data_IF_889911301200
#
_entry.id   IF_889911301200
#
_cell.length_a   1.000
_cell.length_b   1.000
_cell.length_c   1.000
_cell.angle_alpha   90.00
_cell.angle_beta   90.00
_cell.angle_gamma   90.00
#
_symmetry.space_group_name_H-M   'P 1'
#
loop_
_entity.id
_entity.type
_entity.pdbx_description
1 polymer ?
#
# COMPACT_ATOMS: atom_id res chain seq x y z
N UNK A 1 5.40 -5.46 11.77
CA UNK A 1 4.03 -6.07 12.42
C UNK A 1 4.04 -7.22 10.87
N UNK A 2 3.74 -8.75 11.29
CA UNK A 2 3.54 -9.91 10.82
C UNK A 2 1.65 -9.63 10.75
N UNK A 3 1.60 -10.14 9.23
CA UNK A 3 -0.04 -10.77 9.15
C UNK A 3 -0.16 -11.82 8.50
N UNK A 4 -0.50 -12.87 8.71
CA UNK A 4 -0.67 -13.86 7.65
C UNK A 4 -1.66 -13.62 6.82
N UNK A 5 -1.58 -13.80 5.84
CA UNK A 5 -2.54 -13.17 4.57
C UNK A 5 -2.72 -14.38 3.07
N UNK A 6 -3.49 -15.09 3.38
CA UNK A 6 -3.62 -16.39 2.52
C UNK A 6 -2.77 -17.06 1.82
N UNK A 7 -2.40 -17.76 3.32
CA UNK A 7 -0.97 -18.63 3.38
C UNK A 7 0.20 -17.80 3.04
N UNK A 8 0.14 -16.48 2.98
CA UNK A 8 1.57 -15.76 2.88
C UNK A 8 1.80 -14.85 4.58
N UNK A 9 3.17 -15.00 4.64
CA UNK A 9 3.47 -13.89 5.77
C UNK A 9 3.55 -12.78 5.10
N UNK A 10 3.07 -11.53 5.78
CA UNK A 10 3.69 -10.23 5.18
C UNK A 10 4.19 -9.52 6.34
N UNK A 11 5.48 -9.14 6.40
CA UNK A 11 5.71 -8.63 7.96
C UNK A 11 6.16 -7.23 7.21
N UNK A 12 5.79 -5.95 7.45
CA UNK A 12 5.76 -4.48 7.45
C UNK A 12 7.14 -4.22 8.87
N UNK A 13 8.16 -3.79 8.38
CA UNK A 13 9.47 -3.47 9.40
C UNK A 13 9.80 -2.14 8.94
N UNK A 14 10.95 -1.89 9.57
CA UNK A 14 11.29 -0.60 9.90
C UNK A 14 10.70 0.48 9.37
N UNK A 15 9.95 0.81 9.50
CA UNK A 15 8.53 1.84 9.67
C UNK A 15 9.16 3.23 10.05
N UNK A 16 8.51 4.54 9.42
CA UNK A 16 8.63 5.73 9.52
C UNK A 16 7.29 6.29 9.21
N UNK A 17 7.24 7.91 10.22
CA UNK A 17 6.31 8.29 10.27
C UNK A 17 6.48 9.53 9.05
N UNK A 18 6.14 9.99 7.91
CA UNK A 18 5.79 10.55 7.06
C UNK A 18 5.29 12.07 7.45
N UNK A 19 6.30 12.86 7.77
CA UNK A 19 6.06 14.29 8.51
C UNK A 19 4.88 14.16 10.05
N UNK A 20 4.74 15.12 10.58
CA UNK A 20 4.37 14.86 11.91
C UNK A 20 2.86 14.61 11.90
N UNK A 21 2.73 13.27 12.85
CA UNK A 21 1.05 13.23 12.68
C UNK A 21 0.85 12.37 11.18
N UNK A 22 2.01 11.78 10.23
CA UNK A 22 1.57 11.33 9.07
C UNK A 22 1.38 9.76 8.93
N UNK A 23 1.15 9.42 7.91
CA UNK A 23 0.83 8.39 7.28
C UNK A 23 2.33 7.34 8.11
N UNK A 24 1.91 6.18 7.99
CA UNK A 24 3.16 5.06 8.16
C UNK A 24 3.73 4.78 6.73
N UNK A 25 5.13 4.51 6.36
CA UNK A 25 5.79 3.99 5.49
C UNK A 25 6.69 3.21 5.89
N UNK A 26 6.32 2.05 5.89
CA UNK A 26 7.09 0.26 6.17
C UNK A 26 7.98 0.23 5.22
N UNK A 27 8.84 -0.70 5.17
CA UNK A 27 9.74 -1.57 4.32
C UNK A 27 8.38 -3.20 4.28
N UNK A 28 8.20 -3.77 3.43
CA UNK A 28 7.20 -4.86 3.33
C UNK A 28 8.45 -6.44 2.82
N UNK A 29 8.36 -7.28 3.67
CA UNK A 29 8.61 -8.69 3.49
C UNK A 29 7.66 -9.82 2.81
N UNK A 30 7.78 -10.72 2.48
CA UNK A 30 6.11 -11.58 1.58
C UNK A 30 7.17 -13.00 2.19
N UNK A 31 6.78 -13.69 2.80
CA UNK A 31 7.46 -14.68 3.29
C UNK A 31 8.86 -14.69 3.50
N UNK A 32 9.35 -14.27 4.07
CA UNK A 32 11.04 -13.59 4.27
C UNK A 32 11.62 -12.59 4.02
N UNK A 33 10.89 -12.19 2.32
CA UNK A 33 11.59 -11.73 1.13
C UNK A 33 11.50 -10.49 1.49
N UNK A 34 12.33 -9.67 1.19
CA UNK A 34 12.35 -7.96 1.45
C UNK A 34 11.52 -7.86 -0.28
N UNK A 35 10.78 -7.05 -0.73
CA UNK A 35 9.86 -6.77 -1.30
C UNK A 35 10.82 -5.02 -1.80
N UNK A 36 12.10 -5.36 -2.47
CA UNK A 36 12.56 -4.01 -3.57
C UNK A 36 13.06 -2.75 -1.97
N UNK A 37 13.13 -1.65 -2.35
CA UNK A 37 13.32 -0.44 -2.01
C UNK A 37 12.21 0.26 -1.78
N UNK A 38 11.27 0.09 -1.94
CA UNK A 38 9.74 0.51 -1.35
C UNK A 38 9.08 0.70 -0.53
N UNK A 39 8.71 1.73 -0.21
CA UNK A 39 8.42 2.08 1.56
C UNK A 39 6.43 2.09 1.37
N UNK A 40 6.09 1.55 2.24
CA UNK A 40 4.23 0.94 2.27
C UNK A 40 3.92 1.39 3.47
N UNK A 41 2.18 2.09 3.34
CA UNK A 41 1.82 1.45 3.97
C UNK A 41 0.74 0.78 4.85
N UNK A 42 1.14 0.26 6.00
CA UNK A 42 0.97 -1.28 6.76
C UNK A 42 -0.52 -1.19 6.88
N UNK A 43 -0.99 -1.24 5.18
CA UNK A 43 -3.00 -1.32 5.62
C UNK A 43 -2.87 -2.02 3.70
N UNK A 44 -2.51 -3.13 3.93
CA UNK A 44 -2.80 -4.37 3.17
C UNK A 44 -4.05 -4.81 2.80
N UNK A 45 -4.70 -4.69 1.67
CA UNK A 45 -5.89 -5.69 0.90
C UNK A 45 -5.41 -6.81 0.33
N UNK A 46 -6.58 -7.79 0.51
CA UNK A 46 -6.32 -8.95 -0.48
C UNK A 46 -7.25 -8.47 -2.00
N UNK A 47 -7.30 -8.50 -2.81
CA UNK A 47 -8.04 -8.47 -3.83
C UNK A 47 -7.43 -9.42 -5.02
N UNK A 48 -8.68 -10.85 -5.56
CA UNK A 48 -8.42 -12.08 -6.02
C UNK A 48 -6.75 -12.32 -5.54
N UNK A 49 -5.81 -12.63 -6.09
CA UNK A 49 -4.71 -13.57 -5.82
C UNK A 49 -3.57 -12.93 -5.57
N UNK A 50 -3.85 -11.07 -5.36
CA UNK A 50 -3.06 -10.18 -5.27
C UNK A 50 -3.41 -9.49 -3.97
N UNK A 51 -1.93 -8.91 -3.30
CA UNK A 51 -2.17 -7.66 -2.45
C UNK A 51 -2.06 -6.39 -2.78
N UNK A 52 -3.12 -5.66 -2.75
CA UNK A 52 -2.94 -4.15 -2.46
C UNK A 52 -2.67 -3.44 -1.49
N UNK A 53 -1.68 -2.57 -1.84
CA UNK A 53 -1.56 -1.77 -0.63
C UNK A 53 -1.11 -0.40 -1.72
N UNK A 54 -0.95 0.92 -0.27
CA UNK A 54 -0.23 2.30 -0.78
C UNK A 54 0.97 1.96 -0.81
N UNK A 55 1.94 2.38 -1.53
CA UNK A 55 3.13 2.47 -2.05
C UNK A 55 3.32 3.76 -2.03
N UNK A 56 4.87 4.30 -1.28
CA UNK A 56 5.05 6.13 -1.28
C UNK A 56 5.77 5.81 -2.68
N UNK A 57 5.65 6.99 -3.36
CA UNK A 57 6.45 7.49 -4.11
C UNK A 57 6.48 9.20 -4.35
N UNK A 58 8.24 8.98 -4.26
CA UNK A 58 8.77 10.16 -4.15
C UNK A 58 9.59 10.31 -5.88
N UNK A 59 8.99 11.33 -6.42
CA UNK A 59 9.63 11.98 -7.90
C UNK A 59 10.55 13.16 -7.42
N UNK A 60 11.29 13.95 -8.52
CA UNK A 60 11.38 15.46 -8.46
C UNK A 60 10.17 16.38 -8.66
N UNK A 61 9.45 16.31 -9.12
CA UNK A 61 8.17 16.78 -8.97
C UNK A 61 7.12 16.66 -8.68
N UNK A 62 6.98 15.44 -7.77
CA UNK A 62 6.09 14.70 -7.31
C UNK A 62 6.08 13.75 -6.50
N UNK A 63 5.54 14.36 -4.61
CA UNK A 63 5.60 13.07 -3.64
C UNK A 63 4.08 12.54 -3.28
N UNK A 64 3.80 11.61 -3.22
CA UNK A 64 2.63 11.54 -2.45
C UNK A 64 2.45 9.35 -2.46
N UNK A 65 1.52 8.81 -2.57
CA UNK A 65 1.35 7.08 -2.77
C UNK A 65 0.85 7.21 -4.21
N UNK A 66 0.59 5.75 -4.57
CA UNK A 66 0.05 5.16 -5.64
C UNK A 66 -0.37 3.93 -4.94
N UNK A 67 -1.44 3.15 -5.57
CA UNK A 67 -2.20 2.05 -5.49
C UNK A 67 -1.03 0.69 -5.60
N UNK A 68 -0.47 0.06 -5.33
CA UNK A 68 0.33 -0.90 -5.77
C UNK A 68 -0.18 -2.39 -5.94
N UNK A 69 -0.57 -3.38 -7.01
CA UNK A 69 -0.52 -4.59 -7.19
C UNK A 69 0.63 -5.30 -6.67
N UNK A 70 0.77 -6.26 -5.67
CA UNK A 70 2.04 -6.94 -5.77
C UNK A 70 1.49 -8.59 -5.78
N UNK A 71 1.65 -9.25 -6.54
CA UNK A 71 1.75 -10.74 -7.07
C UNK A 71 2.83 -11.33 -5.76
N UNK A 72 2.00 -11.80 -4.76
CA UNK A 72 2.60 -12.71 -3.07
C UNK A 72 3.62 -13.75 -4.01
N UNK A 73 3.54 -14.64 -5.01
CA UNK A 73 4.37 -15.78 -5.57
C UNK A 73 5.56 -15.39 -5.57
N UNK A 74 5.47 -14.39 -6.95
CA UNK A 74 6.88 -13.69 -7.84
C UNK A 74 7.37 -12.13 -7.05
N UNK A 75 6.92 -11.84 -6.10
CA UNK A 75 6.81 -10.54 -5.21
C UNK A 75 6.74 -9.56 -6.63
N UNK A 76 6.72 -9.02 -7.57
CA UNK A 76 6.11 -8.25 -8.52
C UNK A 76 5.34 -7.33 -7.84
N UNK A 77 6.04 -6.16 -8.12
CA UNK A 77 5.20 -4.73 -7.81
C UNK A 77 4.60 -3.77 -8.95
N UNK A 78 3.56 -3.75 -9.24
CA UNK A 78 3.00 -3.21 -10.55
C UNK A 78 2.26 -1.89 -10.04
N UNK A 79 2.42 -0.70 -10.41
CA UNK A 79 1.81 0.68 -9.82
C UNK A 79 0.38 0.23 -11.14
N UNK A 80 -0.58 0.72 -9.91
CA UNK A 80 -2.31 0.72 -11.16
C UNK A 80 -2.95 1.52 -10.67
N UNK A 81 -1.91 2.78 -10.38
CA UNK A 81 -3.01 4.19 -10.07
C UNK A 81 -1.97 5.42 -10.73
N UNK A 82 -2.90 6.33 -10.61
CA UNK A 82 -1.96 7.72 -10.42
C UNK A 82 -1.55 7.83 -8.81
N UNK A 83 -0.78 8.86 -8.97
CA UNK A 83 -0.20 9.57 -7.35
C UNK A 83 -1.26 10.17 -6.65
N UNK A 84 -1.78 10.05 -5.37
CA UNK A 84 -2.23 10.84 -5.04
C UNK A 84 -1.90 11.50 -3.91
N UNK A 85 -2.10 12.53 -3.04
CA UNK A 85 -1.50 13.29 -1.60
C UNK A 85 -0.93 11.89 -0.47
N UNK A 86 -2.39 11.18 -0.41
CA UNK A 86 -2.50 10.46 0.57
C UNK A 86 -3.22 9.29 0.20
N UNK A 87 -3.20 8.02 0.63
CA UNK A 87 -4.01 6.60 0.50
C UNK A 87 -3.89 5.95 1.72
N UNK A 88 -5.03 5.58 2.50
CA UNK A 88 -4.96 4.70 3.08
C UNK A 88 -6.24 3.72 2.74
N UNK A 89 -5.95 2.37 2.57
CA UNK A 89 -6.26 1.42 1.97
C UNK A 89 -7.63 1.37 3.09
N UNK A 90 -9.24 1.53 2.65
CA UNK A 90 -10.05 0.38 3.77
C UNK A 90 -10.57 -0.59 3.24
N UNK A 91 -11.18 -1.13 2.12
CA UNK A 91 -11.51 -2.18 2.21
C UNK A 91 -11.72 -2.11 0.58
N UNK A 92 -12.23 -3.41 -0.27
CA UNK A 92 -12.39 -3.65 -1.39
C UNK A 92 -13.89 -3.08 -1.97
N UNK A 93 -14.33 -2.41 -2.91
CA UNK A 93 -15.77 -2.33 -3.07
C UNK A 93 -15.97 -3.07 -4.85
N UNK A 94 -16.23 -4.08 -5.43
CA UNK A 94 -16.37 -4.60 -6.71
C UNK A 94 -14.82 -4.23 -6.63
N UNK A 95 -14.70 -4.02 -8.26
CA UNK A 95 -13.43 -3.54 -8.83
C UNK A 95 -12.82 -2.13 -8.57
N UNK A 96 -13.00 -2.00 -7.39
CA UNK A 96 -12.61 -0.71 -7.01
C UNK A 96 -12.07 -0.82 -5.21
N UNK A 97 -10.83 -0.02 -5.21
CA UNK A 97 -10.82 0.21 -3.34
C UNK A 97 -10.59 1.42 -2.95
N UNK A 98 -11.79 0.91 -2.19
CA UNK A 98 -11.83 2.62 -0.92
C UNK A 98 -10.63 2.95 -0.29
N UNK A 99 -10.02 4.29 -0.28
CA UNK A 99 -9.18 4.60 0.91
C UNK A 99 -9.36 5.96 1.17
N UNK A 100 -8.80 6.38 2.40
CA UNK A 100 -8.95 7.44 3.25
C UNK A 100 -7.87 8.44 2.75
N UNK A 101 -8.47 10.02 2.40
CA UNK A 101 -7.46 10.68 1.50
C UNK A 101 -6.59 11.85 2.51
N UNK A 102 -6.73 11.34 3.48
CA UNK A 102 -6.37 12.12 4.96
C UNK A 102 -5.98 11.13 6.02
N UNK A 103 -5.02 11.43 6.72
CA UNK A 103 -4.64 10.80 7.96
C UNK A 103 -5.25 10.60 9.58
N UNK A 104 -6.50 11.84 9.07
CA UNK A 104 -7.48 11.67 10.09
C UNK A 104 -8.73 10.90 9.74
N UNK A 105 -8.48 10.57 8.72
CA UNK A 105 -9.65 9.45 7.81
C UNK A 105 -10.42 10.04 7.53
N UNK A 106 -10.66 12.07 7.75
CA UNK A 106 -11.74 12.37 7.17
C UNK A 106 -11.55 12.48 5.22
N UNK A 107 -12.56 12.40 4.42
CA UNK A 107 -12.64 12.53 3.23
C UNK A 107 -12.15 10.85 2.62
N UNK A 108 -13.28 10.33 1.18
CA UNK A 108 -13.34 9.13 1.05
C UNK A 108 -12.98 9.37 -0.83
N UNK A 109 -11.58 8.71 -1.10
CA UNK A 109 -12.01 8.41 -2.59
C UNK A 109 -12.35 7.05 -2.97
N UNK A 110 -12.40 6.49 -4.31
CA UNK A 110 -12.65 4.88 -4.72
C UNK A 110 -11.11 4.90 -6.10
N UNK A 111 -10.37 4.34 -6.25
CA UNK A 111 -9.39 3.82 -6.74
C UNK A 111 -9.89 2.99 -7.74
N UNK A 112 -9.98 2.63 -9.18
CA UNK A 112 -10.25 1.23 -9.85
C UNK A 112 -9.43 0.52 -10.17
N UNK A 113 -9.73 -0.87 -10.23
CA UNK A 113 -8.51 -1.45 -10.21
C UNK A 113 -8.75 -2.27 -11.77
N UNK A 114 -7.48 -2.30 -12.69
CA UNK A 114 -7.11 -2.49 -13.77
C UNK A 114 -7.51 -3.71 -13.88
#
# INVERSE_FOLDING_TARGET
MQIDFNGHSLDFFDCMEVGQGGPNACFLSINGQKLADHKFDPSPLMFEDHILVSMRKITFLKSGYVLARIDPETCKVEIISKVHEYMKLRKVQGRSVEFSTSSWGDGVALCPIP
#
